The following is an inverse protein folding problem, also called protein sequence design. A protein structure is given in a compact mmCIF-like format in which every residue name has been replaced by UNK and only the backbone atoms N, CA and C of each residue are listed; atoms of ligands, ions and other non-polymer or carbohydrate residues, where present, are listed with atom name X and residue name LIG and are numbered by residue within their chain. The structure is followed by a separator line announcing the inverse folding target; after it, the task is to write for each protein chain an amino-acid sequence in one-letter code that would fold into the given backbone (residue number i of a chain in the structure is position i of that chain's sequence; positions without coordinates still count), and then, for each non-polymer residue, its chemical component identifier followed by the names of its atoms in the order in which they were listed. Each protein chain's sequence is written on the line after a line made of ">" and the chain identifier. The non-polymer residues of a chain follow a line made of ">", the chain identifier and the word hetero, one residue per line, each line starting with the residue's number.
data_IF_180468871276
#
_entry.id   IF_180468871276
#
_cell.length_a   1.000
_cell.length_b   1.000
_cell.length_c   1.000
_cell.angle_alpha   90.00
_cell.angle_beta   90.00
_cell.angle_gamma   90.00
#
_symmetry.space_group_name_H-M   'P 1'
#
loop_
_entity.id
_entity.type
_entity.pdbx_description
1 polymer ?
#
# COMPACT_ATOMS: atom_id res chain seq x y z
N UNK A 1 -3.60 26.73 -27.34
CA UNK A 1 -2.00 26.61 -26.65
C UNK A 1 -3.22 25.50 -25.49
N UNK A 2 -2.06 25.04 -25.38
CA UNK A 2 -2.69 23.92 -23.95
C UNK A 2 -2.26 23.69 -22.31
N UNK A 3 -2.54 23.77 -22.05
CA UNK A 3 -2.24 23.57 -19.92
C UNK A 3 -1.96 22.18 -19.90
N UNK A 4 -1.18 21.89 -19.53
CA UNK A 4 -1.17 20.42 -18.46
C UNK A 4 -1.10 20.70 -17.43
N UNK A 5 -1.96 19.98 -16.51
CA UNK A 5 -1.88 20.57 -14.76
C UNK A 5 -1.64 19.02 -14.38
N UNK A 6 -0.32 18.91 -13.68
CA UNK A 6 -0.29 17.25 -12.61
C UNK A 6 -0.18 17.83 -11.65
N UNK A 7 -1.03 16.86 -10.83
CA UNK A 7 -0.44 16.71 -9.18
C UNK A 7 1.05 15.90 -8.85
N UNK A 8 1.77 16.43 -8.27
CA UNK A 8 2.69 15.92 -7.75
C UNK A 8 2.45 14.88 -6.54
N UNK A 9 2.54 13.59 -6.78
CA UNK A 9 2.28 12.69 -5.98
C UNK A 9 0.86 12.27 -5.05
N UNK A 10 0.03 13.10 -6.18
CA UNK A 10 -1.51 13.22 -5.53
C UNK A 10 -1.94 12.34 -4.17
N UNK A 11 -2.02 11.02 -3.92
CA UNK A 11 -2.55 10.62 -2.79
C UNK A 11 -1.54 10.73 -1.80
N UNK A 12 -0.33 10.51 -1.58
CA UNK A 12 0.82 11.09 -0.59
C UNK A 12 0.54 12.93 -0.42
N UNK A 13 0.45 13.29 -1.36
CA UNK A 13 -0.23 14.93 -1.08
C UNK A 13 -1.25 15.15 -0.40
N UNK A 14 -2.46 14.10 -0.66
CA UNK A 14 -3.53 14.14 0.55
C UNK A 14 -3.02 13.80 1.42
N UNK A 15 -2.66 12.85 1.82
CA UNK A 15 -2.53 12.28 2.99
C UNK A 15 -1.79 13.24 3.67
N UNK A 16 -0.63 13.66 3.27
CA UNK A 16 0.25 14.78 4.40
C UNK A 16 -1.04 15.94 4.30
N UNK A 17 -1.45 16.04 3.88
CA UNK A 17 -2.49 17.39 4.43
C UNK A 17 -3.54 16.85 5.34
N UNK A 18 -3.68 15.85 5.41
CA UNK A 18 -4.81 15.38 6.61
C UNK A 18 -3.47 15.01 7.51
N UNK A 19 -2.52 14.10 7.53
CA UNK A 19 -1.36 14.20 8.62
C UNK A 19 -0.15 14.75 8.77
N UNK A 20 -0.14 15.66 9.37
CA UNK A 20 0.78 16.18 9.02
C UNK A 20 1.98 15.81 9.64
N UNK A 21 2.39 14.96 10.44
CA UNK A 21 3.28 13.88 11.27
C UNK A 21 4.05 13.22 9.51
N UNK A 22 3.43 13.34 8.72
CA UNK A 22 4.09 12.71 7.66
C UNK A 22 4.88 13.69 6.96
N UNK A 23 4.93 14.96 6.99
CA UNK A 23 5.63 15.54 6.63
C UNK A 23 7.00 15.09 6.94
N UNK A 24 8.25 15.51 5.50
CA UNK A 24 9.71 15.05 5.64
C UNK A 24 10.22 13.67 5.68
N UNK A 25 9.00 12.77 5.87
CA UNK A 25 9.19 11.40 5.90
C UNK A 25 8.81 10.73 4.70
N UNK A 26 9.75 9.27 4.99
CA UNK A 26 9.81 8.71 3.33
C UNK A 26 7.92 7.76 3.40
N UNK A 27 6.91 8.05 2.71
CA UNK A 27 5.58 8.05 2.65
C UNK A 27 5.07 6.95 1.56
N UNK A 28 4.85 6.12 1.66
CA UNK A 28 4.37 5.10 0.19
C UNK A 28 2.88 5.11 0.23
N UNK A 29 1.88 5.23 -0.72
CA UNK A 29 0.48 4.79 -0.46
C UNK A 29 0.88 3.41 -1.57
N UNK A 30 0.63 2.12 -0.63
CA UNK A 30 0.43 0.88 -1.20
C UNK A 30 -1.02 0.14 -1.10
N UNK A 31 -0.70 -1.01 -1.98
CA UNK A 31 -2.15 -1.74 -2.10
C UNK A 31 -1.93 -2.77 -0.78
N UNK A 32 -2.60 -3.00 0.19
CA UNK A 32 -2.37 -3.70 1.37
C UNK A 32 -1.47 -3.30 2.24
N UNK A 33 -1.27 -4.34 3.91
CA UNK A 33 -0.53 -3.94 4.99
C UNK A 33 0.62 -4.67 4.20
N UNK A 34 1.64 -4.29 3.11
CA UNK A 34 2.57 -4.37 3.14
C UNK A 34 3.75 -3.88 4.11
N UNK A 35 4.31 -4.57 4.89
CA UNK A 35 5.01 -4.39 6.36
C UNK A 35 6.64 -4.12 5.76
N UNK A 36 7.06 -4.77 4.60
CA UNK A 36 8.46 -5.09 3.93
C UNK A 36 8.77 -3.77 2.82
N UNK A 37 7.66 -2.93 2.48
CA UNK A 37 8.05 -2.16 1.42
C UNK A 37 9.15 -1.06 1.73
N UNK A 38 9.87 -0.87 3.17
CA UNK A 38 10.85 -0.10 3.37
C UNK A 38 12.12 -1.13 3.49
N UNK A 39 11.67 -2.46 3.87
CA UNK A 39 12.83 -3.79 3.57
C UNK A 39 13.65 -3.66 3.19
N UNK A 40 15.42 -3.80 3.53
CA UNK A 40 16.33 -3.78 2.29
C UNK A 40 16.20 -5.51 2.11
N UNK A 41 15.16 -6.35 2.94
CA UNK A 41 14.90 -7.88 2.07
C UNK A 41 13.88 -7.87 1.06
N UNK A 42 14.43 -8.26 -0.29
CA UNK A 42 13.75 -8.35 -1.18
C UNK A 42 12.43 -9.46 -1.03
N UNK A 43 11.10 -9.15 -1.21
CA UNK A 43 9.93 -10.36 -1.08
C UNK A 43 9.97 -11.08 -2.13
N UNK A 44 9.96 -12.94 -1.73
CA UNK A 44 9.35 -13.54 -2.73
C UNK A 44 8.00 -13.26 -3.54
N UNK A 45 8.25 -12.59 -4.90
CA UNK A 45 6.70 -12.93 -5.51
C UNK A 45 6.60 -14.24 -6.42
N UNK A 46 5.10 -14.25 -6.29
CA UNK A 46 4.73 -16.01 -6.69
C UNK A 46 3.49 -15.44 -7.74
N UNK A 47 3.87 -15.93 -9.34
CA UNK A 47 3.42 -15.86 -10.17
C UNK A 47 1.97 -16.26 -9.65
N UNK A 48 0.58 -15.84 -10.08
CA UNK A 48 -0.90 -16.43 -9.61
C UNK A 48 -0.95 -17.17 -11.19
N UNK A 49 -1.61 -17.95 -11.46
CA UNK A 49 -2.26 -18.52 -12.44
C UNK A 49 -3.61 -17.89 -13.07
N UNK A 50 -4.10 -17.34 -12.03
CA UNK A 50 -5.52 -16.61 -12.77
C UNK A 50 -5.76 -15.94 -11.76
N UNK A 51 -5.45 -14.35 -11.98
CA UNK A 51 -6.29 -13.96 -11.36
C UNK A 51 -7.15 -12.76 -12.05
N UNK A 52 -8.19 -12.09 -11.82
CA UNK A 52 -9.17 -11.09 -12.16
C UNK A 52 -8.58 -9.56 -12.49
N UNK A 53 -9.37 -9.07 -12.91
CA UNK A 53 -8.82 -7.58 -13.79
C UNK A 53 -8.11 -6.62 -13.00
N UNK A 54 -8.64 -6.64 -11.70
CA UNK A 54 -7.88 -5.86 -10.83
C UNK A 54 -6.95 -6.15 -9.77
N UNK A 55 -6.07 -7.62 -9.78
CA UNK A 55 -5.88 -8.14 -8.90
C UNK A 55 -4.00 -8.29 -10.45
N UNK A 56 -2.54 -7.71 -9.63
CA UNK A 56 -1.50 -7.93 -10.48
C UNK A 56 -1.40 -9.59 -10.45
N UNK A 57 -1.22 -10.30 -11.37
CA UNK A 57 -0.35 -11.38 -11.76
C UNK A 57 0.67 -12.26 -11.04
N UNK A 58 1.86 -10.95 -10.27
CA UNK A 58 2.51 -11.14 -9.48
C UNK A 58 1.89 -10.97 -8.11
N UNK A 59 1.90 -11.46 -6.79
CA UNK A 59 1.52 -11.69 -5.87
C UNK A 59 2.60 -11.77 -4.45
N UNK A 60 2.96 -11.16 -3.84
CA UNK A 60 3.59 -11.36 -3.03
C UNK A 60 3.28 -11.75 -1.74
N UNK A 61 3.46 -13.17 -1.21
CA UNK A 61 3.60 -13.57 -0.08
C UNK A 61 3.82 -13.00 1.49
N UNK A 62 2.36 -12.48 1.93
CA UNK A 62 1.68 -11.75 3.16
C UNK A 62 1.43 -12.95 4.23
N UNK A 63 2.57 -13.10 5.42
CA UNK A 63 2.21 -13.84 6.37
C UNK A 63 1.33 -13.05 7.39
N UNK A 64 0.29 -13.32 7.25
CA UNK A 64 -0.50 -12.87 8.23
C UNK A 64 -0.94 -13.36 9.73
N UNK A 65 -0.78 -12.92 10.50
CA UNK A 65 -1.27 -13.30 12.12
C UNK A 65 -2.89 -13.28 11.61
N UNK A 66 -3.52 -14.37 11.73
CA UNK A 66 -5.20 -14.39 11.33
C UNK A 66 -5.44 -13.76 13.24
N UNK A 67 -4.86 -13.85 14.02
CA UNK A 67 -5.77 -13.39 15.20
C UNK A 67 -5.88 -12.18 14.90
N UNK A 68 -4.89 -11.14 14.28
CA UNK A 68 -4.84 -9.85 14.10
C UNK A 68 -5.68 -9.57 13.02
N UNK A 69 -6.52 -10.28 12.40
CA UNK A 69 -7.34 -9.54 11.38
C UNK A 69 -9.06 -9.76 12.74
N UNK A 70 -9.03 -10.81 13.19
CA UNK A 70 -10.35 -11.16 13.81
C UNK A 70 -10.61 -10.27 14.81
N UNK A 71 -9.67 -10.01 16.07
CA UNK A 71 -10.04 -9.25 16.99
C UNK A 71 -10.32 -7.54 16.86
N UNK A 72 -10.40 -7.13 15.34
CA UNK A 72 -10.82 -5.70 14.93
C UNK A 72 -12.07 -5.87 14.84
N UNK A 73 -13.14 -7.06 14.95
CA UNK A 73 -14.58 -6.52 14.90
C UNK A 73 -15.52 -7.30 16.13
N UNK A 74 -14.54 -6.86 17.33
CA UNK A 74 -15.04 -7.00 18.98
C UNK A 74 -14.89 -5.60 19.49
N UNK A 75 -14.26 -4.90 18.95
CA UNK A 75 -14.44 -3.17 19.79
C UNK A 75 -15.30 -2.36 19.38
N UNK A 76 -16.52 -2.86 18.72
CA UNK A 76 -17.32 -1.68 18.29
C UNK A 76 -18.87 -1.92 19.73
#
# INVERSE_FOLDING_TARGET
>A
MKIHLDLDCYFVSAERTRYPFLKDKNVVVAKSSDKKIFSKDKKQGVILGDTGAFNSVLEFKNSYDTNNILNFRTLN
#
